data_IF_077830824679
#
_entry.id   IF_077830824679
#
_cell.length_a   1.000
_cell.length_b   1.000
_cell.length_c   1.000
_cell.angle_alpha   90.00
_cell.angle_beta   90.00
_cell.angle_gamma   90.00
#
_symmetry.space_group_name_H-M   'P 1'
#
loop_
_entity.id
_entity.type
_entity.pdbx_description
1 polymer ?
#
# COMPACT_ATOMS: atom_id res chain seq x y z
N UNK A 1 -5.46 13.18 -10.66
CA UNK A 1 -4.97 12.81 -12.13
C UNK A 1 -6.15 11.83 -12.08
N UNK A 2 -5.37 10.80 -12.10
CA UNK A 2 -5.88 9.69 -12.64
C UNK A 2 -7.49 9.62 -12.14
N UNK A 3 -8.17 10.12 -11.54
CA UNK A 3 -9.79 9.94 -11.12
C UNK A 3 -10.12 11.09 -12.39
N UNK A 4 -9.50 12.52 -12.43
CA UNK A 4 -10.18 13.21 -13.45
C UNK A 4 -10.06 13.01 -14.76
N UNK A 5 -9.01 12.19 -14.94
CA UNK A 5 -9.08 11.73 -16.30
C UNK A 5 -9.47 10.88 -16.89
N UNK A 6 -10.85 10.50 -16.10
CA UNK A 6 -11.99 9.59 -16.09
C UNK A 6 -13.07 10.13 -16.31
N UNK A 7 -13.11 11.88 -16.53
CA UNK A 7 -14.46 12.39 -16.58
C UNK A 7 -14.26 12.49 -18.26
N UNK A 8 -15.02 12.23 -19.05
CA UNK A 8 -15.65 12.64 -20.58
C UNK A 8 -15.06 13.50 -20.92
N UNK A 9 -15.29 14.83 -20.24
CA UNK A 9 -15.27 16.37 -20.62
C UNK A 9 -13.78 16.46 -20.42
N UNK A 10 -13.23 16.02 -19.10
CA UNK A 10 -11.57 16.50 -18.53
C UNK A 10 -10.76 15.51 -19.78
N UNK A 11 -11.25 14.26 -20.20
CA UNK A 11 -10.64 13.52 -20.85
C UNK A 11 -10.46 14.32 -22.14
N UNK A 12 -11.71 15.00 -22.91
CA UNK A 12 -11.70 15.42 -24.27
C UNK A 12 -10.77 16.80 -24.32
N UNK A 13 -10.38 17.12 -23.16
CA UNK A 13 -10.22 18.50 -23.31
C UNK A 13 -8.21 18.51 -23.48
N UNK A 14 -7.97 17.06 -23.61
CA UNK A 14 -6.47 16.81 -23.02
C UNK A 14 -6.02 15.90 -24.59
N UNK A 15 -4.75 16.41 -25.13
CA UNK A 15 -4.26 15.60 -26.14
C UNK A 15 -3.53 14.18 -25.45
N UNK A 16 -3.64 13.49 -26.07
CA UNK A 16 -3.04 11.82 -25.35
C UNK A 16 -3.57 11.30 -23.52
N UNK A 17 -5.13 11.94 -23.50
CA UNK A 17 -5.26 11.82 -21.87
C UNK A 17 -5.14 10.25 -21.60
N UNK A 18 -5.21 9.11 -22.61
CA UNK A 18 -4.93 8.07 -22.23
C UNK A 18 -3.55 7.80 -21.66
N UNK A 19 -3.15 7.92 -22.91
CA UNK A 19 -1.20 7.78 -22.07
C UNK A 19 -1.06 8.45 -20.97
N UNK A 20 -1.87 9.88 -20.68
CA UNK A 20 -1.24 10.42 -19.39
C UNK A 20 -2.23 9.53 -18.14
N UNK A 21 -2.99 8.93 -18.66
CA UNK A 21 -4.06 8.45 -17.21
C UNK A 21 -3.13 7.04 -17.01
N UNK A 22 -2.76 6.14 -17.94
CA UNK A 22 -1.87 5.13 -18.01
C UNK A 22 -0.63 5.12 -16.91
N UNK A 23 -0.03 6.36 -17.70
CA UNK A 23 1.28 6.85 -16.67
C UNK A 23 1.01 7.43 -15.33
N UNK A 24 0.38 7.71 -15.44
CA UNK A 24 -0.17 8.89 -13.62
C UNK A 24 -0.78 7.11 -12.96
N UNK A 25 -1.35 6.45 -13.65
CA UNK A 25 -2.12 5.15 -13.11
C UNK A 25 -0.35 4.32 -12.33
N UNK A 26 0.58 4.18 -13.26
CA UNK A 26 1.72 3.37 -12.44
C UNK A 26 2.46 4.59 -11.32
N UNK A 27 2.71 5.35 -11.71
CA UNK A 27 3.05 6.30 -10.54
C UNK A 27 2.38 6.76 -9.29
N UNK A 28 0.69 6.61 -9.56
CA UNK A 28 0.08 6.75 -8.47
C UNK A 28 0.12 5.15 -7.57
N UNK A 29 0.18 3.77 -8.50
CA UNK A 29 0.45 2.32 -7.36
C UNK A 29 1.55 2.57 -6.55
N UNK A 30 3.02 2.91 -7.62
CA UNK A 30 4.06 2.99 -7.00
C UNK A 30 4.35 3.63 -5.77
N UNK A 31 3.78 5.34 -5.90
CA UNK A 31 4.27 6.25 -5.07
C UNK A 31 3.03 6.17 -3.87
N UNK A 32 1.86 5.38 -3.79
CA UNK A 32 0.90 5.57 -2.68
C UNK A 32 0.55 4.46 -2.14
N UNK A 33 0.98 3.10 -2.73
CA UNK A 33 1.45 2.07 -2.12
C UNK A 33 2.52 1.76 -1.56
N UNK A 34 3.28 1.31 -2.70
CA UNK A 34 4.77 0.60 -2.44
C UNK A 34 5.82 1.76 -1.66
N UNK A 35 6.22 2.89 -2.36
CA UNK A 35 6.82 4.07 -1.43
C UNK A 35 6.34 4.30 0.00
N UNK A 36 4.84 4.67 0.12
CA UNK A 36 4.16 5.04 1.37
C UNK A 36 4.18 4.06 2.05
N UNK A 37 4.01 2.82 1.92
CA UNK A 37 3.76 1.95 3.05
C UNK A 37 4.88 1.46 3.25
N UNK A 38 5.92 0.99 2.02
CA UNK A 38 7.12 0.71 2.88
C UNK A 38 8.24 1.80 3.73
N UNK A 39 7.60 2.98 3.91
CA UNK A 39 8.17 4.38 4.31
C UNK A 39 7.78 4.44 5.71
N UNK A 40 6.55 3.82 6.35
CA UNK A 40 5.96 3.88 7.40
C UNK A 40 6.58 2.49 8.29
N UNK A 41 6.24 1.43 7.33
CA UNK A 41 6.97 0.11 7.41
C UNK A 41 8.88 0.36 8.32
N UNK A 42 9.60 1.31 7.74
CA UNK A 42 10.98 1.75 7.73
C UNK A 42 10.75 2.20 9.02
N UNK A 43 9.98 3.34 9.60
CA UNK A 43 9.88 4.08 10.60
C UNK A 43 9.66 3.08 11.75
N UNK A 44 8.65 2.40 11.46
CA UNK A 44 8.46 1.44 12.62
C UNK A 44 9.72 0.70 12.89
N UNK A 45 10.75 0.20 12.14
CA UNK A 45 11.79 -0.21 12.22
C UNK A 45 12.64 0.56 13.62
N UNK A 46 12.85 1.85 13.11
CA UNK A 46 13.38 2.29 13.83
C UNK A 46 13.05 3.11 15.00
N UNK A 47 11.71 3.16 15.19
CA UNK A 47 10.92 3.64 16.61
C UNK A 47 11.61 3.39 17.84
N UNK A 48 11.80 2.10 18.13
CA UNK A 48 12.83 2.00 19.16
C UNK A 48 14.15 1.95 19.34
N UNK A 49 14.69 2.56 18.33
CA UNK A 49 15.96 2.56 17.97
C UNK A 49 16.40 3.58 19.36
N UNK A 50 18.11 3.09 19.94
CA UNK A 50 18.63 4.21 20.56
C UNK A 50 19.56 4.45 19.97
N UNK A 51 20.55 4.06 18.71
CA UNK A 51 21.28 4.27 18.50
C UNK A 51 21.16 4.57 17.08
N UNK A 52 21.07 5.60 16.26
CA UNK A 52 21.70 5.64 14.65
C UNK A 52 22.74 5.62 14.29
N UNK A 53 23.34 5.03 13.01
CA UNK A 53 24.09 5.05 12.73
C UNK A 53 24.16 5.40 10.86
N UNK A 54 24.94 5.48 10.82
CA UNK A 54 25.29 6.57 8.94
C UNK A 54 24.76 5.30 8.09
N UNK A 55 24.50 4.41 8.40
CA UNK A 55 23.66 3.85 7.01
C UNK A 55 22.39 3.28 7.27
N UNK A 56 21.68 4.11 8.35
CA UNK A 56 20.17 4.72 8.55
C UNK A 56 20.29 5.39 7.89
N UNK A 57 21.15 6.96 7.76
CA UNK A 57 21.10 7.86 6.56
C UNK A 57 21.21 7.48 5.37
N UNK A 58 22.23 6.55 4.96
CA UNK A 58 22.30 6.41 3.84
C UNK A 58 20.67 5.57 2.83
N UNK A 59 20.30 5.17 4.08
CA UNK A 59 18.87 4.38 3.59
C UNK A 59 17.93 5.23 2.95
N UNK A 60 17.83 6.28 3.74
CA UNK A 60 16.39 7.07 4.00
C UNK A 60 17.04 7.85 2.57
N UNK A 61 18.15 8.42 2.16
CA UNK A 61 18.81 9.58 1.17
C UNK A 61 18.86 8.15 -0.35
N UNK A 62 19.08 7.29 -0.16
CA UNK A 62 18.75 6.17 -1.31
C UNK A 62 17.00 6.01 -2.00
N UNK A 63 15.81 5.78 -0.91
CA UNK A 63 14.70 5.84 -0.83
C UNK A 63 14.12 7.19 -1.52
N UNK A 64 14.65 8.15 -1.18
CA UNK A 64 14.44 9.49 -1.41
C UNK A 64 14.95 9.56 -3.01
N UNK A 65 16.13 9.10 -3.75
CA UNK A 65 16.44 9.82 -5.10
C UNK A 65 15.59 8.19 -5.70
N UNK A 66 15.34 7.38 -5.21
CA UNK A 66 14.99 6.14 -5.70
C UNK A 66 13.11 6.80 -6.23
N UNK A 67 12.83 6.87 -5.46
CA UNK A 67 11.23 7.60 -5.69
C UNK A 67 11.28 8.58 -6.46
N UNK A 68 12.20 10.20 -6.61
CA UNK A 68 12.52 10.53 -7.30
C UNK A 68 12.98 10.28 -9.16
N UNK A 69 13.61 9.23 -8.66
CA UNK A 69 13.80 9.07 -10.30
C UNK A 69 12.58 7.93 -10.87
N UNK A 70 11.11 7.05 -9.93
CA UNK A 70 10.32 6.65 -10.63
C UNK A 70 9.64 8.19 -10.81
N UNK A 71 9.26 9.24 -9.79
CA UNK A 71 8.50 9.48 -10.68
C UNK A 71 9.05 10.65 -12.15
N UNK A 72 10.28 11.32 -11.95
CA UNK A 72 10.89 11.41 -13.17
C UNK A 72 10.95 10.77 -14.49
N UNK A 73 10.70 9.07 -13.95
CA UNK A 73 10.54 8.49 -15.20
C UNK A 73 8.79 8.24 -15.70
N UNK A 74 8.14 9.09 -15.41
CA UNK A 74 6.85 9.10 -15.84
C UNK A 74 7.06 10.52 -17.34
N UNK A 75 7.63 11.62 -17.44
CA UNK A 75 8.10 12.50 -18.12
C UNK A 75 8.91 11.57 -19.54
N UNK A 76 9.34 10.77 -19.57
CA UNK A 76 10.42 10.50 -20.35
C UNK A 76 9.13 9.54 -21.43
N UNK A 77 9.31 10.26 -22.61
CA UNK A 77 8.55 10.20 -24.02
C UNK A 77 8.63 8.52 -24.54
N UNK A 78 7.24 8.12 -24.82
CA UNK A 78 7.12 6.81 -25.60
C UNK A 78 7.62 5.68 -24.67
N UNK A 79 7.31 5.87 -23.47
CA UNK A 79 7.55 4.70 -22.47
C UNK A 79 6.64 3.68 -22.69
N UNK A 80 6.80 2.77 -22.90
CA UNK A 80 5.67 1.63 -22.60
C UNK A 80 4.88 1.25 -21.51
N UNK A 81 3.97 1.53 -21.13
CA UNK A 81 3.38 1.51 -19.63
C UNK A 81 2.59 0.16 -19.80
N UNK A 82 3.41 -0.81 -18.52
CA UNK A 82 2.99 -2.14 -17.75
C UNK A 82 2.03 -1.69 -16.98
N UNK A 83 1.00 -2.39 -16.76
CA UNK A 83 -0.14 -2.24 -15.76
C UNK A 83 -0.41 -3.75 -14.89
N UNK A 84 1.47 -4.25 -14.43
CA UNK A 84 1.17 -5.72 -14.09
C UNK A 84 0.40 -5.25 -12.52
N UNK A 85 -0.24 -6.39 -11.99
CA UNK A 85 -0.59 -6.37 -11.00
C UNK A 85 0.51 -5.95 -9.62
N UNK A 86 0.06 -5.43 -8.25
CA UNK A 86 0.81 -4.87 -6.96
C UNK A 86 1.99 -3.82 -7.55
N UNK A 87 3.25 -4.43 -8.33
CA UNK A 87 4.14 -3.32 -9.12
C UNK A 87 4.04 -3.28 -10.93
N UNK A 88 3.10 -2.12 -10.87
CA UNK A 88 3.17 -1.60 -12.42
C UNK A 88 4.42 -1.14 -12.97
N UNK A 89 5.09 -0.76 -14.06
CA UNK A 89 6.17 -0.68 -14.52
C UNK A 89 6.19 0.38 -15.71
N UNK A 90 6.81 1.26 -15.63
CA UNK A 90 7.31 2.33 -17.17
C UNK A 90 8.64 1.69 -17.56
N UNK A 91 8.23 1.02 -18.81
CA UNK A 91 9.56 0.35 -19.19
C UNK A 91 10.73 1.73 -19.76
N UNK A 92 11.43 1.88 -18.80
CA UNK A 92 12.16 2.77 -19.16
C UNK A 92 13.39 2.65 -17.97
N UNK A 93 14.92 2.63 -18.69
CA UNK A 93 16.34 2.64 -17.15
C UNK A 93 15.71 3.42 -15.79
N UNK A 94 15.72 4.64 -16.13
CA UNK A 94 14.92 5.61 -14.64
C UNK A 94 14.47 4.78 -13.90
N UNK A 95 12.45 4.56 -14.69
CA UNK A 95 11.99 4.10 -13.73
C UNK A 95 12.83 2.66 -12.99
N UNK A 96 13.12 1.41 -13.78
CA UNK A 96 13.56 0.14 -13.39
C UNK A 96 14.49 0.23 -12.51
N UNK A 97 15.77 1.64 -12.25
CA UNK A 97 16.72 1.71 -11.79
C UNK A 97 15.97 2.03 -10.18
N UNK A 98 15.03 3.48 -10.69
CA UNK A 98 14.50 4.00 -9.28
C UNK A 98 13.65 2.52 -8.33
N UNK A 99 13.13 1.72 -8.81
CA UNK A 99 12.44 0.57 -8.43
C UNK A 99 13.75 -0.15 -7.49
N UNK A 100 14.53 -0.64 -8.34
CA UNK A 100 15.27 -1.71 -7.88
C UNK A 100 16.47 -0.81 -6.78
N UNK A 101 16.56 0.46 -6.85
CA UNK A 101 17.03 1.24 -5.66
C UNK A 101 16.22 1.23 -4.50
N UNK A 102 15.06 1.38 -4.37
CA UNK A 102 14.48 1.58 -3.79
C UNK A 102 14.30 0.41 -3.23
N UNK A 103 13.99 -0.89 -3.79
CA UNK A 103 14.12 -2.48 -3.36
C UNK A 103 15.34 -2.56 -2.15
N UNK A 104 16.39 -2.34 -2.67
CA UNK A 104 17.58 -2.58 -1.93
C UNK A 104 17.66 -1.06 -0.40
N UNK A 105 17.29 -0.23 -1.00
CA UNK A 105 17.19 0.67 0.24
C UNK A 105 16.19 0.33 1.42
N UNK A 106 14.64 -0.34 0.89
CA UNK A 106 14.04 -1.35 2.12
C UNK A 106 14.78 -2.14 2.57
N UNK A 107 15.29 -2.99 1.65
CA UNK A 107 16.08 -4.47 2.65
C UNK A 107 17.38 -4.02 3.73
N UNK A 108 18.07 -2.92 3.11
CA UNK A 108 19.05 -2.26 3.95
C UNK A 108 18.65 -1.85 5.07
N UNK A 109 17.62 -1.08 5.37
CA UNK A 109 17.30 -0.68 6.11
C UNK A 109 16.50 -1.74 7.57
N UNK A 110 15.87 -2.71 6.87
CA UNK A 110 15.42 -4.06 7.16
C UNK A 110 16.25 -4.81 8.02
N UNK A 111 17.69 -5.16 7.42
CA UNK A 111 18.86 -5.42 7.83
C UNK A 111 19.51 -4.75 8.84
N UNK A 112 19.87 -3.62 8.82
CA UNK A 112 20.31 -2.61 10.01
C UNK A 112 19.30 -3.13 10.93
N UNK A 113 18.09 -2.93 11.03
CA UNK A 113 16.92 -3.07 11.53
C UNK A 113 17.23 -4.31 12.52
N UNK A 114 17.16 -5.33 12.48
CA UNK A 114 17.38 -6.94 12.71
C UNK A 114 18.72 -6.95 13.21
N UNK A 115 20.34 -6.20 13.21
CA UNK A 115 21.32 -5.95 13.16
C UNK A 115 21.52 -4.95 14.35
N UNK A 116 20.99 -4.24 14.72
CA UNK A 116 20.70 -2.94 15.16
C UNK A 116 20.45 -3.32 16.54
N UNK A 117 19.08 -3.09 16.16
CA UNK A 117 17.74 -3.08 17.27
C UNK A 117 17.79 -4.86 18.10
N UNK A 118 18.54 -4.22 18.98
CA UNK A 118 17.94 -5.62 19.96
C UNK A 118 16.61 -5.60 20.88
N UNK A 119 16.29 -4.38 20.65
CA UNK A 119 14.44 -4.28 21.33
C UNK A 119 13.20 -4.42 20.58
N UNK A 120 13.50 -4.97 19.25
CA UNK A 120 12.87 -5.26 18.46
C UNK A 120 11.99 -6.15 18.87
N UNK A 121 10.37 -5.61 18.75
CA UNK A 121 9.49 -6.49 18.80
C UNK A 121 9.34 -7.62 18.06
N UNK A 122 8.87 -8.84 18.19
CA UNK A 122 7.91 -9.56 17.59
C UNK A 122 7.79 -9.23 16.02
N UNK A 123 7.14 -8.62 16.16
CA UNK A 123 6.27 -8.03 14.91
C UNK A 123 6.85 -7.23 14.44
N UNK A 124 7.98 -6.85 14.75
CA UNK A 124 8.87 -5.66 13.73
C UNK A 124 10.00 -6.95 13.37
N UNK A 125 10.39 -7.66 14.02
CA UNK A 125 10.95 -8.78 13.48
C UNK A 125 10.17 -9.80 12.34
N UNK A 126 8.97 -9.69 13.05
CA UNK A 126 8.22 -10.49 11.32
C UNK A 126 8.07 -9.78 10.35
N UNK A 127 7.84 -8.92 10.48
CA UNK A 127 7.66 -7.52 9.09
C UNK A 127 9.38 -7.36 8.49
N UNK A 128 10.59 -7.82 8.70
CA UNK A 128 11.76 -7.99 8.31
C UNK A 128 11.13 -9.18 7.50
N UNK A 129 11.47 -10.62 8.54
CA UNK A 129 11.07 -11.84 7.83
C UNK A 129 10.44 -11.84 6.74
N UNK A 130 8.99 -11.47 6.68
CA UNK A 130 7.82 -10.94 5.41
C UNK A 130 8.43 -10.22 3.93
N UNK A 131 9.00 -8.99 4.76
CA UNK A 131 10.12 -8.55 3.42
C UNK A 131 10.84 -9.42 3.00
N UNK A 132 12.01 -9.77 3.56
CA UNK A 132 12.55 -10.97 3.25
C UNK A 132 12.22 -12.13 2.48
N UNK A 133 11.07 -12.66 3.15
CA UNK A 133 10.57 -13.71 1.92
C UNK A 133 9.67 -12.92 0.83
N UNK A 134 9.20 -11.74 0.47
CA UNK A 134 8.83 -11.10 -0.48
C UNK A 134 9.86 -11.06 -1.49
N UNK A 135 11.06 -10.55 -1.19
CA UNK A 135 11.78 -10.40 -2.20
C UNK A 135 12.70 -11.38 -2.68
N UNK A 136 12.74 -13.11 -1.76
CA UNK A 136 12.68 -14.05 -2.30
C UNK A 136 12.37 -14.66 -3.50
N UNK A 137 10.62 -14.23 -3.35
CA UNK A 137 9.71 -14.41 -4.12
C UNK A 137 10.02 -13.91 -5.96
N UNK A 138 10.44 -12.81 -5.35
CA UNK A 138 11.17 -12.08 -6.97
C UNK A 138 12.23 -12.55 -7.63
N UNK A 139 12.94 -12.81 -6.49
CA UNK A 139 14.35 -13.34 -7.34
C UNK A 139 13.94 -15.02 -7.44
N UNK A 140 13.57 -15.80 -6.97
CA UNK A 140 13.03 -17.11 -7.55
C UNK A 140 12.00 -17.50 -8.68
N UNK A 141 11.15 -16.24 -8.79
CA UNK A 141 10.66 -15.93 -9.71
C UNK A 141 11.17 -15.50 -11.35
N UNK A 142 12.14 -14.34 -11.07
CA UNK A 142 13.05 -14.07 -12.33
C UNK A 142 13.93 -15.48 -12.50
N UNK A 143 14.20 -16.07 -11.70
CA UNK A 143 15.82 -17.18 -11.93
C UNK A 143 14.87 -18.32 -12.48
N UNK A 144 13.48 -18.76 -12.14
CA UNK A 144 12.81 -19.92 -13.19
C UNK A 144 12.16 -19.00 -14.26
N UNK A 145 12.22 -17.99 -14.57
CA UNK A 145 11.15 -17.15 -15.81
C UNK A 145 12.30 -18.07 -17.07
N UNK A 146 10.62 -18.11 -17.95
CA UNK A 146 11.46 -18.57 -18.78
C UNK A 146 12.07 -17.26 -20.16
N UNK A 147 13.57 -18.06 -20.67
CA UNK A 147 14.16 -17.19 -21.34
C UNK A 147 13.76 -16.17 -22.18
N UNK A 148 12.71 -16.30 -23.09
CA UNK A 148 11.96 -15.96 -24.10
C UNK A 148 10.58 -14.78 -23.39
N UNK A 149 10.50 -15.33 -22.81
CA UNK A 149 9.46 -14.24 -21.77
C UNK A 149 9.01 -13.23 -22.25
N UNK A 150 10.21 -12.35 -21.58
CA UNK A 150 10.34 -10.95 -21.61
C UNK A 150 10.44 -10.19 -23.14
N UNK A 151 10.97 -11.35 -24.09
CA UNK A 151 11.14 -10.79 -25.75
C UNK A 151 9.43 -11.00 -26.22
N UNK A 152 8.88 -12.49 -25.69
CA UNK A 152 7.62 -12.38 -26.09
C UNK A 152 6.36 -11.67 -25.33
N UNK A 153 6.26 -11.40 -24.31
CA UNK A 153 5.64 -10.67 -23.78
C UNK A 153 5.81 -9.93 -22.35
N UNK A 154 6.05 -9.01 -22.34
CA UNK A 154 6.44 -7.87 -21.31
C UNK A 154 5.47 -7.97 -20.11
N UNK A 155 4.03 -7.59 -20.75
CA UNK A 155 2.98 -7.74 -19.38
C UNK A 155 2.77 -8.89 -18.82
N UNK A 156 3.00 -9.95 -19.41
CA UNK A 156 2.99 -11.49 -18.71
C UNK A 156 4.41 -11.52 -17.81
N UNK A 157 5.73 -11.12 -18.60
CA UNK A 157 6.79 -11.19 -17.69
C UNK A 157 6.93 -10.72 -16.37
N UNK A 158 5.76 -9.21 -16.35
CA UNK A 158 6.32 -8.06 -15.19
C UNK A 158 4.97 -8.74 -13.86
N UNK A 159 4.43 -9.26 -14.90
CA UNK A 159 2.26 -10.10 -14.20
C UNK A 159 2.99 -10.92 -13.15
N UNK A 160 3.93 -11.83 -13.67
CA UNK A 160 4.48 -12.94 -13.10
C UNK A 160 5.54 -12.96 -12.32
N UNK A 161 6.61 -11.61 -12.50
CA UNK A 161 7.85 -11.69 -11.88
C UNK A 161 7.08 -10.57 -10.56
N UNK A 162 6.06 -9.61 -10.30
CA UNK A 162 5.50 -9.39 -9.10
C UNK A 162 4.32 -10.27 -8.73
N UNK A 163 4.04 -10.99 -8.99
CA UNK A 163 2.98 -11.82 -8.41
C UNK A 163 2.97 -12.17 -7.04
N UNK A 164 4.32 -13.32 -6.79
CA UNK A 164 4.19 -13.53 -5.33
C UNK A 164 4.82 -12.74 -4.36
N UNK A 165 5.76 -11.56 -5.04
CA UNK A 165 6.11 -11.10 -4.05
C UNK A 165 5.13 -9.75 -3.63
N UNK A 166 4.42 -9.38 -4.28
CA UNK A 166 3.78 -8.33 -4.31
C UNK A 166 2.37 -8.88 -3.45
N UNK A 167 2.33 -10.22 -3.49
CA UNK A 167 0.82 -10.74 -2.44
C UNK A 167 1.61 -10.70 -0.91
N UNK A 168 3.11 -10.86 -1.10
CA UNK A 168 3.80 -11.18 0.65
C UNK A 168 3.84 -10.07 1.32
N UNK A 169 3.96 -8.77 0.19
CA UNK A 169 4.06 -7.40 0.67
C UNK A 169 2.88 -6.85 1.33
N UNK A 170 1.23 -7.06 0.55
CA UNK A 170 0.67 -7.30 1.08
C UNK A 170 0.20 -7.93 2.93
N UNK A 171 0.66 -9.06 3.13
CA UNK A 171 1.32 -9.60 4.68
C UNK A 171 1.78 -8.63 5.04
N UNK A 172 2.87 -7.71 4.86
CA UNK A 172 3.97 -6.50 5.48
C UNK A 172 2.84 -5.94 5.53
N UNK A 173 2.34 -5.42 4.79
CA UNK A 173 1.55 -4.08 5.18
C UNK A 173 0.43 -4.43 5.98
N UNK A 174 -0.22 -5.43 6.35
CA UNK A 174 -1.12 -5.43 7.57
C UNK A 174 -0.89 -5.94 8.63
N UNK A 175 0.70 -6.64 8.45
CA UNK A 175 1.06 -6.72 9.99
C UNK A 175 1.75 -5.03 10.18
N UNK A 176 2.36 -4.68 9.49
CA UNK A 176 2.35 -2.99 9.73
C UNK A 176 1.18 -2.13 10.56
N UNK A 177 0.23 -2.31 9.93
CA UNK A 177 -1.27 -2.21 10.17
C UNK A 177 -1.28 -2.06 11.52
N UNK A 178 -1.19 -3.90 11.99
CA UNK A 178 -1.84 -3.99 13.14
C UNK A 178 -0.54 -3.67 14.53
N UNK A 179 0.51 -3.82 14.08
CA UNK A 179 1.63 -3.20 15.37
C UNK A 179 1.53 -1.38 15.35
N UNK A 180 0.94 -1.01 14.52
CA UNK A 180 0.47 0.69 14.56
C UNK A 180 -0.98 0.54 15.37
N UNK A 181 -1.82 -0.12 15.51
CA UNK A 181 -3.07 -0.35 16.13
C UNK A 181 -2.31 -0.62 17.59
N UNK A 182 -1.52 -1.51 18.31
CA UNK A 182 -1.35 -1.71 19.42
C UNK A 182 -0.17 -0.68 19.65
N UNK A 183 0.72 0.14 19.09
CA UNK A 183 1.42 0.96 19.37
C UNK A 183 0.67 2.22 19.65
N UNK A 184 -0.15 2.76 19.25
CA UNK A 184 -1.24 4.16 19.14
C UNK A 184 -2.31 3.72 20.44
N UNK A 185 -2.91 2.64 20.08
CA UNK A 185 -3.55 2.09 21.70
C UNK A 185 -3.19 1.93 22.90
N UNK A 186 -1.42 2.03 23.47
CA UNK A 186 -0.93 1.45 24.05
C UNK A 186 -1.35 -0.26 24.81
N UNK A 187 -1.59 -0.91 23.18
CA UNK A 187 -1.99 -2.12 24.03
C UNK A 187 -0.72 -3.29 23.97
N UNK A 188 -0.61 -3.83 25.04
CA UNK A 188 -0.02 -4.62 25.48
C UNK A 188 0.70 -5.78 24.60
N UNK A 189 2.05 -6.02 24.52
CA UNK A 189 2.11 -7.22 24.18
C UNK A 189 2.38 -8.75 24.61
N UNK A 190 1.33 -9.28 24.50
CA UNK A 190 1.09 -10.53 25.23
C UNK A 190 0.48 -11.85 24.04
N UNK A 191 0.33 -12.96 25.17
CA UNK A 191 0.30 -14.26 24.12
C UNK A 191 -1.19 -14.07 22.42
N UNK A 192 -2.03 -13.20 23.19
CA UNK A 192 -3.26 -12.69 22.29
C UNK A 192 -2.45 -11.57 21.17
N UNK A 193 -1.70 -10.92 21.69
CA UNK A 193 -1.55 -10.06 20.40
C UNK A 193 -0.20 -10.80 19.59
N UNK A 194 0.24 -11.21 20.08
CA UNK A 194 1.82 -11.72 19.81
C UNK A 194 0.76 -13.33 18.45
N UNK A 195 0.69 -14.09 19.21
CA UNK A 195 0.03 -14.95 18.08
C UNK A 195 -0.49 -13.99 16.80
N UNK A 196 -1.14 -13.43 16.03
CA UNK A 196 -1.61 -13.18 14.57
C UNK A 196 -0.66 -12.87 14.28
N UNK A 197 0.62 -11.81 14.96
CA UNK A 197 2.09 -11.29 14.40
C UNK A 197 2.50 -12.56 14.02
N UNK A 198 2.76 -13.44 14.68
CA UNK A 198 3.73 -14.58 14.84
C UNK A 198 2.98 -15.72 13.62
N UNK A 199 1.74 -16.08 13.40
CA UNK A 199 0.93 -16.21 12.64
C UNK A 199 1.17 -15.95 10.82
N UNK A 200 0.56 -14.66 10.74
CA UNK A 200 1.10 -14.07 9.42
C UNK A 200 2.12 -13.94 9.13
N UNK A 201 3.44 -13.63 10.06
CA UNK A 201 5.31 -14.03 9.78
C UNK A 201 5.19 -15.30 8.62
N UNK A 202 4.36 -16.71 9.98
CA UNK A 202 4.67 -18.04 9.06
C UNK A 202 4.22 -18.59 7.98
N UNK A 203 3.04 -18.10 7.78
CA UNK A 203 2.07 -17.74 6.79
C UNK A 203 3.04 -17.02 5.65
N UNK A 204 3.74 -16.64 6.00
CA UNK A 204 4.06 -15.45 4.09
C UNK A 204 5.53 -16.36 4.74
N UNK A 205 6.20 -17.05 5.17
CA UNK A 205 7.67 -17.43 5.15
C UNK A 205 7.65 -18.67 4.14
N UNK A 206 6.09 -19.51 4.24
CA UNK A 206 6.06 -20.56 3.52
C UNK A 206 5.99 -20.35 2.08
N UNK A 207 5.74 -19.32 1.72
CA UNK A 207 4.72 -19.48 0.48
C UNK A 207 6.29 -19.32 -0.50
N UNK A 208 7.15 -18.37 -0.82
CA UNK A 208 8.48 -18.53 -1.66
C UNK A 208 8.60 -19.78 -2.07
N UNK A 209 8.46 -20.64 -0.87
CA UNK A 209 9.28 -22.48 -1.60
C UNK A 209 8.21 -22.85 -2.21
N UNK A 210 6.76 -22.38 -2.38
CA UNK A 210 6.25 -22.36 -3.90
C UNK A 210 6.52 -22.89 -5.34
N UNK A 211 7.78 -21.96 -5.78
CA UNK A 211 8.37 -21.53 -6.91
C UNK A 211 9.27 -23.04 -7.11
N UNK A 212 9.73 -23.69 -6.33
CA UNK A 212 10.23 -25.16 -6.58
C UNK A 212 9.34 -26.24 -7.31
N UNK A 213 7.57 -25.97 -6.46
CA UNK A 213 6.87 -27.05 -6.82
C UNK A 213 6.33 -27.06 -8.55
N UNK A 214 5.79 -25.46 -8.01
CA UNK A 214 5.22 -25.36 -9.61
C UNK A 214 5.98 -24.23 -10.78
N UNK A 215 6.02 -24.24 -11.75
CA UNK A 215 6.19 -23.26 -13.11
C UNK A 215 5.84 -21.87 -12.69
N UNK A 216 6.55 -20.66 -12.94
CA UNK A 216 6.29 -19.59 -12.32
C UNK A 216 5.18 -19.03 -13.27
N UNK A 217 4.84 -19.59 -14.34
CA UNK A 217 4.19 -18.97 -15.56
C UNK A 217 2.55 -20.09 -15.49
N UNK A 218 3.17 -20.82 -14.41
CA UNK A 218 2.10 -21.53 -14.37
C UNK A 218 0.56 -21.16 -13.99
N UNK A 219 -0.93 -21.91 -13.72
CA UNK A 219 -2.11 -21.40 -13.57
C UNK A 219 -2.16 -21.94 -12.23
N UNK A 220 -1.07 -22.68 -11.77
CA UNK A 220 -1.40 -23.84 -10.33
C UNK A 220 -0.70 -22.46 -9.42
N UNK A 221 0.43 -21.95 -9.82
CA UNK A 221 1.26 -20.93 -9.14
C UNK A 221 0.50 -19.41 -8.82
N UNK A 222 -0.26 -19.13 -9.60
CA UNK A 222 -1.02 -18.12 -9.72
C UNK A 222 -1.88 -18.59 -8.65
N UNK A 223 -2.66 -19.27 -8.49
CA UNK A 223 -4.14 -20.10 -7.82
C UNK A 223 -3.61 -19.77 -6.66
N UNK A 224 -2.50 -20.87 -6.31
CA UNK A 224 -1.76 -20.72 -4.92
C UNK A 224 -1.86 -19.56 -4.42
N UNK A 225 -0.89 -18.17 -4.64
CA UNK A 225 -0.90 -16.99 -4.26
C UNK A 225 -2.51 -16.28 -4.24
N UNK A 226 -3.29 -16.61 -5.12
CA UNK A 226 -4.15 -16.26 -4.79
C UNK A 226 -5.11 -16.78 -3.70
N UNK A 227 -4.82 -17.71 -3.74
CA UNK A 227 -5.97 -18.40 -2.40
C UNK A 227 -5.13 -18.72 -0.91
N UNK A 228 -3.87 -18.64 -1.10
CA UNK A 228 -3.13 -17.81 -0.31
C UNK A 228 -3.75 -16.70 0.62
N UNK A 229 -3.70 -15.75 -0.76
CA UNK A 229 -4.51 -14.36 0.04
C UNK A 229 -5.45 -14.70 0.83
N UNK A 230 -6.55 -15.28 0.33
CA UNK A 230 -7.92 -15.30 0.73
C UNK A 230 -7.84 -15.52 1.78
N UNK A 231 -7.64 -17.33 2.26
CA UNK A 231 -7.33 -17.79 3.51
C UNK A 231 -6.33 -17.10 4.52
N UNK A 232 -5.34 -17.33 3.73
CA UNK A 232 -4.21 -16.59 4.85
C UNK A 232 -3.74 -15.29 5.41
N UNK A 233 -4.04 -14.78 3.92
CA UNK A 233 -4.38 -12.92 4.69
C UNK A 233 -5.50 -13.07 5.47
N UNK A 234 -6.45 -13.58 5.75
CA UNK A 234 -7.93 -13.24 6.48
C UNK A 234 -7.30 -13.40 7.92
N UNK A 235 -6.20 -14.22 8.55
CA UNK A 235 -5.90 -14.22 9.21
C UNK A 235 -5.61 -13.28 10.56
N UNK A 236 -5.07 -12.10 9.73
CA UNK A 236 -4.66 -11.38 11.00
C UNK A 236 -5.84 -10.11 10.80
N UNK A 237 -6.72 -9.97 9.62
CA UNK A 237 -8.20 -9.46 9.96
C UNK A 237 -8.92 -9.77 10.66
N UNK A 238 -9.37 -11.28 10.69
CA UNK A 238 -10.01 -11.62 12.12
C UNK A 238 -9.78 -10.98 13.43
N UNK A 239 -8.25 -11.26 13.68
CA UNK A 239 -7.63 -11.03 15.48
C UNK A 239 -7.93 -9.48 15.18
N UNK A 240 -7.57 -8.74 13.98
CA UNK A 240 -8.04 -7.47 13.98
C UNK A 240 -9.38 -6.81 14.79
N UNK A 241 -10.40 -8.11 14.20
CA UNK A 241 -11.96 -7.84 14.93
C UNK A 241 -12.03 -7.93 16.24
N UNK A 242 -11.47 -9.00 16.80
CA UNK A 242 -11.07 -9.26 18.24
C UNK A 242 -10.32 -8.00 19.04
N UNK A 243 -9.73 -7.56 18.26
CA UNK A 243 -8.82 -6.00 19.15
C UNK A 243 -9.70 -5.44 19.31
N UNK A 244 -9.89 -5.09 17.81
CA UNK A 244 -10.87 -3.92 18.03
C UNK A 244 -12.27 -4.16 19.52
N UNK A 245 -13.17 -5.03 18.67
CA UNK A 245 -13.99 -5.27 19.77
C UNK A 245 -13.76 -5.27 21.52
N UNK A 246 -12.77 -5.46 21.84
CA UNK A 246 -12.13 -5.72 22.81
C UNK A 246 -11.80 -4.01 23.33
N UNK A 247 -11.38 -3.51 22.58
CA UNK A 247 -10.78 -2.19 22.64
C UNK A 247 -11.72 -0.87 22.02
N UNK A 248 -12.61 -0.78 22.02
CA UNK A 248 -13.48 -0.53 21.37
C UNK A 248 -13.82 1.02 21.67
N UNK A 249 -13.60 1.10 22.88
CA UNK A 249 -13.32 2.97 23.54
C UNK A 249 -12.05 3.37 23.19
N UNK A 250 -11.22 2.96 23.38
CA UNK A 250 -9.76 3.47 23.50
C UNK A 250 -9.27 3.89 22.04
N UNK A 251 -10.09 2.94 21.14
CA UNK A 251 -10.30 3.29 19.32
C UNK A 251 -10.91 4.79 18.73
N UNK A 252 -12.23 4.47 19.74
CA UNK A 252 -12.92 5.75 19.08
C UNK A 252 -12.26 7.00 19.00
N UNK A 253 -11.51 7.32 20.35
CA UNK A 253 -11.00 8.28 20.19
C UNK A 253 -9.69 8.75 19.54
N UNK A 254 -9.01 7.66 18.86
CA UNK A 254 -7.86 7.61 18.20
C UNK A 254 -7.96 7.46 16.29
N UNK A 255 -9.17 7.37 16.43
CA UNK A 255 -10.16 7.76 14.74
C UNK A 255 -9.64 6.29 13.89
N UNK A 256 -8.61 5.34 14.55
CA UNK A 256 -8.58 4.01 14.27
C UNK A 256 -9.61 3.71 13.77
N UNK A 257 -10.61 3.18 14.14
CA UNK A 257 -12.23 2.97 13.63
C UNK A 257 -12.47 3.41 12.03
N UNK A 258 -12.00 4.69 11.82
CA UNK A 258 -11.97 4.77 9.85
C UNK A 258 -11.34 3.29 9.23
N UNK A 259 -10.40 3.36 9.96
CA UNK A 259 -9.15 2.74 9.22
C UNK A 259 -10.00 0.62 9.31
N UNK A 260 -10.27 0.84 10.04
CA UNK A 260 -11.02 -0.67 10.54
C UNK A 260 -11.97 -1.05 9.87
N UNK A 261 -12.49 0.35 9.45
CA UNK A 261 -14.48 -0.23 9.15
C UNK A 261 -13.77 -0.53 7.44
N UNK A 262 -12.68 1.07 6.69
CA UNK A 262 -12.27 0.45 5.32
C UNK A 262 -12.13 -0.57 4.92
N UNK A 263 -11.01 -1.04 6.08
CA UNK A 263 -10.22 -2.60 5.82
C UNK A 263 -11.19 -3.43 5.95
N UNK A 264 -12.00 -3.70 6.78
CA UNK A 264 -12.82 -4.59 6.25
C UNK A 264 -13.72 -4.71 5.51
N UNK A 265 -14.45 -3.72 4.69
CA UNK A 265 -15.05 -3.40 4.06
C UNK A 265 -13.99 -3.66 2.30
N UNK A 266 -12.91 -3.70 2.37
CA UNK A 266 -12.20 -3.84 1.33
C UNK A 266 -12.28 -5.28 1.52
N UNK A 267 -11.51 -6.06 2.40
CA UNK A 267 -11.25 -7.43 2.55
C UNK A 267 -12.92 -8.01 2.86
N UNK A 268 -14.19 -8.00 2.77
CA UNK A 268 -15.37 -8.21 2.43
C UNK A 268 -15.50 -8.44 1.14
N UNK A 269 -15.08 -7.35 0.28
CA UNK A 269 -14.89 -7.25 -1.36
C UNK A 269 -14.46 -8.00 -1.74
N UNK A 270 -12.73 -8.33 -1.18
CA UNK A 270 -11.66 -9.11 -1.93
C UNK A 270 -12.33 -10.54 -1.72
N UNK A 271 -13.35 -10.93 -0.98
CA UNK A 271 -13.64 -12.14 -0.68
C UNK A 271 -15.14 -12.43 -1.76
N UNK A 272 -16.11 -11.45 -1.95
CA UNK A 272 -17.14 -11.28 -2.85
C UNK A 272 -16.31 -11.39 -4.22
N UNK A 273 -15.13 -10.57 -4.09
CA UNK A 273 -14.77 -10.24 -5.95
C UNK A 273 -14.65 -11.80 -6.36
N UNK A 274 -15.01 -12.30 -7.63
CA UNK A 274 -14.68 -13.29 -8.55
C UNK A 274 -14.53 -12.70 -9.79
N UNK A 275 -14.71 -11.40 -10.03
CA UNK A 275 -14.50 -11.45 -11.56
C UNK A 275 -13.75 -10.20 -11.47
N UNK A 276 -13.22 -9.75 -13.17
CA UNK A 276 -11.60 -9.37 -13.77
C UNK A 276 -11.92 -7.70 -14.04
N UNK A 277 -13.21 -7.45 -13.34
CA UNK A 277 -13.49 -6.15 -13.65
C UNK A 277 -13.11 -4.86 -12.27
N UNK A 278 -13.85 -3.66 -12.58
CA UNK A 278 -13.25 -2.33 -11.35
C UNK A 278 -13.63 -2.97 -9.92
N UNK A 279 -14.62 -4.05 -9.72
CA UNK A 279 -14.64 -4.24 -8.24
C UNK A 279 -13.19 -4.91 -7.88
N UNK A 280 -12.50 -5.13 -8.72
CA UNK A 280 -10.83 -5.74 -8.17
C UNK A 280 -9.94 -4.74 -7.23
N UNK A 281 -10.22 -2.94 -7.86
CA UNK A 281 -9.87 -1.73 -7.68
C UNK A 281 -10.63 -1.56 -6.67
N UNK A 282 -11.61 -1.76 -6.04
CA UNK A 282 -13.00 -1.89 -5.12
C UNK A 282 -12.25 -2.28 -3.91
N UNK A 283 -11.97 -3.30 -3.81
CA UNK A 283 -11.73 -3.98 -2.72
C UNK A 283 -10.15 -3.57 -2.14
N UNK A 284 -8.94 -3.47 -3.31
CA UNK A 284 -7.48 -2.98 -2.81
C UNK A 284 -7.75 -1.70 -2.35
N UNK A 285 -8.72 -0.84 -3.14
CA UNK A 285 -8.85 0.54 -2.68
C UNK A 285 -9.37 0.63 -0.92
N UNK A 286 -10.27 -0.61 -0.62
CA UNK A 286 -10.56 -0.34 0.70
C UNK A 286 -9.58 -0.71 1.89
N UNK A 287 -9.20 -1.83 1.46
CA UNK A 287 -8.02 -2.66 2.08
C UNK A 287 -6.97 -1.66 2.15
N UNK A 288 -6.03 -1.00 1.13
CA UNK A 288 -4.78 -0.15 0.99
C UNK A 288 -5.10 1.26 1.99
N UNK A 289 -6.06 1.53 1.74
CA UNK A 289 -6.67 2.95 2.40
C UNK A 289 -7.13 2.52 4.02
N UNK A 290 -7.49 1.54 4.14
CA UNK A 290 -7.50 1.16 5.35
C UNK A 290 -6.44 0.89 6.62
N UNK A 291 -5.31 0.63 5.85
CA UNK A 291 -4.09 0.56 5.92
C UNK A 291 -3.58 1.48 6.04
N UNK A 292 -3.25 2.48 5.27
CA UNK A 292 -3.32 4.57 4.92
C UNK A 292 -3.58 4.88 5.65
N UNK A 293 -4.96 4.73 6.15
CA UNK A 293 -5.75 5.45 7.75
C UNK A 293 -4.75 5.57 9.02
N UNK A 294 -4.82 3.94 9.17
CA UNK A 294 -3.80 3.74 10.53
C UNK A 294 -2.55 4.79 10.14
N UNK A 295 -1.41 4.29 9.50
CA UNK A 295 -0.59 4.66 9.22
C UNK A 295 -0.52 6.39 9.25
N UNK A 296 -1.77 7.24 8.45
CA UNK A 296 -1.71 8.49 9.23
C UNK A 296 -1.99 9.03 10.37
N UNK A 297 -2.63 8.15 11.05
CA UNK A 297 -3.28 8.22 12.58
C UNK A 297 -1.80 8.13 13.35
N UNK A 298 -0.78 7.36 12.69
CA UNK A 298 -0.02 6.69 13.09
C UNK A 298 1.40 8.22 13.40
N UNK A 299 1.39 9.14 12.25
CA UNK A 299 2.35 9.50 11.89
C UNK A 299 1.43 11.25 13.16
N UNK A 300 0.49 11.74 13.01
CA UNK A 300 0.18 12.33 14.27
C UNK A 300 0.20 11.69 14.92
N UNK A 301 0.32 10.78 15.77
CA UNK A 301 0.98 10.09 16.99
C UNK A 301 2.74 10.52 17.12
N UNK A 302 2.71 10.15 16.45
CA UNK A 302 4.69 10.06 16.67
C UNK A 302 4.75 11.81 16.31
N UNK A 303 4.28 12.53 15.36
CA UNK A 303 4.82 14.28 15.62
C UNK A 303 5.28 14.76 17.23
N UNK A 304 4.13 14.40 18.51
CA UNK A 304 4.44 14.98 19.38
C UNK A 304 5.80 14.58 19.90
N UNK A 305 6.17 13.36 20.00
CA UNK A 305 7.81 12.60 20.14
C UNK A 305 8.41 12.86 19.65
N UNK A 306 8.16 13.33 17.86
CA UNK A 306 9.52 14.38 17.35
C UNK A 306 9.61 15.68 17.79
N UNK A 307 9.28 16.38 18.35
CA UNK A 307 9.15 17.59 19.47
C UNK A 307 8.30 18.80 18.86
N UNK A 308 7.65 17.92 17.37
CA UNK A 308 6.53 18.61 16.95
C UNK A 308 5.45 19.04 18.63
N UNK A 309 4.67 20.01 18.02
CA UNK A 309 3.08 20.51 18.98
C UNK A 309 2.21 19.53 18.45
N UNK A 310 1.61 19.15 19.08
CA UNK A 310 0.17 18.16 19.01
C UNK A 310 -0.87 18.81 17.96
N UNK A 311 -1.16 18.04 17.43
CA UNK A 311 -2.51 18.99 16.47
C UNK A 311 -3.41 18.86 16.92
N UNK A 312 -4.22 19.89 16.85
CA UNK A 312 -5.84 20.27 17.33
C UNK A 312 -6.61 19.24 16.74
N UNK A 313 -7.39 18.38 17.69
CA UNK A 313 -7.89 17.53 17.25
C UNK A 313 -9.61 17.53 15.89
N UNK A 314 -9.71 18.79 16.07
CA UNK A 314 -10.97 19.19 15.57
C UNK A 314 -10.04 19.20 13.51
N UNK A 315 -8.99 19.61 13.53
CA UNK A 315 -8.03 19.64 12.30
C UNK A 315 -8.05 17.90 11.51
N UNK A 316 -7.37 16.70 12.62
CA UNK A 316 -7.31 15.63 12.21
C UNK A 316 -8.86 14.69 11.94
N UNK A 317 -9.52 15.36 12.91
CA UNK A 317 -10.98 14.99 12.44
C UNK A 317 -11.27 15.06 11.44
N UNK A 318 -11.25 16.48 10.86
CA UNK A 318 -11.89 17.07 9.28
C UNK A 318 -10.91 16.06 8.05
N UNK A 319 -9.37 16.26 8.33
CA UNK A 319 -8.49 14.96 7.65
C UNK A 319 -9.02 13.93 7.40
N UNK A 320 -9.37 13.02 8.47
CA UNK A 320 -9.49 11.60 8.93
C UNK A 320 -11.15 11.61 8.43
N UNK A 321 -11.86 12.55 8.36
CA UNK A 321 -13.32 12.32 7.97
C UNK A 321 -13.50 12.54 6.10
N UNK A 322 -12.69 13.44 5.91
CA UNK A 322 -12.41 13.66 4.70
C UNK A 322 -12.11 12.60 3.87
N UNK A 323 -11.27 11.90 4.10
CA UNK A 323 -10.32 11.31 3.89
C UNK A 323 -11.09 9.93 3.20
N UNK A 324 -11.73 9.48 4.93
CA UNK A 324 -12.59 7.80 4.57
C UNK A 324 -13.48 7.87 4.30
N UNK A 325 -14.67 9.18 4.58
CA UNK A 325 -15.88 9.39 3.68
C UNK A 325 -15.44 9.19 2.04
N UNK A 326 -14.68 10.42 1.87
CA UNK A 326 -14.71 9.77 0.35
C UNK A 326 -14.17 8.58 -0.70
N UNK A 327 -13.46 8.09 0.64
CA UNK A 327 -12.74 6.45 0.00
C UNK A 327 -13.93 5.63 -0.18
N UNK A 328 -14.94 5.82 1.18
CA UNK A 328 -15.77 5.19 1.37
C UNK A 328 -17.13 5.23 0.33
N UNK A 329 -17.52 6.69 0.02
CA UNK A 329 -18.13 7.05 -1.46
C UNK A 329 -17.18 6.09 -2.59
N UNK A 330 -16.38 6.63 -2.83
CA UNK A 330 -15.35 6.21 -4.26
C UNK A 330 -15.02 4.60 -4.63
N UNK A 331 -15.20 3.75 -3.37
CA UNK A 331 -15.12 2.27 -3.38
C UNK A 331 -16.87 1.53 -3.42
N UNK A 332 -17.30 2.44 -2.78
CA UNK A 332 -18.80 1.94 -3.21
C UNK A 332 -19.52 2.26 -4.63
N UNK A 333 -18.85 3.20 -5.25
CA UNK A 333 -19.54 4.04 -6.24
C UNK A 333 -18.48 2.84 -7.53
N UNK A 334 -17.32 2.93 -7.15
CA UNK A 334 -16.74 1.35 -7.92
C UNK A 334 -17.36 0.47 -8.04
N UNK A 335 -17.45 -0.46 -6.91
CA UNK A 335 -18.85 -1.75 -6.90
C UNK A 335 -19.81 -1.70 -7.36
N UNK A 336 -20.50 -0.68 -7.25
CA UNK A 336 -21.75 -0.36 -7.99
C UNK A 336 -21.43 -0.03 -9.67
N UNK A 337 -20.20 0.48 -10.36
CA UNK A 337 -20.08 0.75 -11.63
C UNK A 337 -19.51 -1.12 -12.44
N UNK A 338 -18.39 -1.53 -11.06
CA UNK A 338 -18.47 -2.85 -11.80
C UNK A 338 -20.06 -3.44 -11.68
N UNK A 339 -21.12 -3.77 -10.98
CA UNK A 339 -22.01 -4.18 -11.55
C UNK A 339 -22.82 -3.65 -12.80
N UNK A 340 -22.19 -2.72 -13.35
CA UNK A 340 -22.58 -2.35 -14.89
C UNK A 340 -21.42 -2.82 -15.66
N UNK A 341 -20.27 -3.70 -15.30
CA UNK A 341 -19.40 -4.20 -16.17
C UNK A 341 -18.66 -3.13 -16.45
N UNK A 342 -18.24 -2.46 -15.60
CA UNK A 342 -17.35 -1.32 -16.16
C UNK A 342 -16.03 -2.31 -15.68
N UNK A 343 -14.94 -2.39 -16.82
CA UNK A 343 -13.39 -2.95 -16.65
C UNK A 343 -12.97 -1.87 -16.22
N UNK A 344 -11.47 -3.00 -15.94
CA UNK A 344 -10.68 -2.03 -14.80
C UNK A 344 -9.52 -1.67 -16.23
N UNK A 345 -8.40 -0.71 -15.55
CA UNK A 345 -7.10 -0.44 -16.25
C UNK A 345 -7.59 0.38 -17.74
N UNK A 346 -8.67 0.98 -17.80
CA UNK A 346 -9.41 1.62 -18.54
C UNK A 346 -9.78 2.83 -18.62
N UNK A 347 -10.24 3.97 -19.11
CA UNK A 347 -10.57 5.01 -18.67
C UNK A 347 -12.25 5.66 -18.52
N UNK A 348 -12.68 4.41 -19.38
CA UNK A 348 -13.93 4.74 -20.10
C UNK A 348 -14.95 4.26 -18.95
N UNK A 349 -16.03 4.42 -18.88
CA UNK A 349 -17.02 4.01 -17.53
C UNK A 349 -18.42 3.72 -18.78
N UNK A 350 -19.08 2.66 -18.54
CA UNK A 350 -20.04 2.41 -19.91
C UNK A 350 -21.25 2.87 -19.28
N UNK A 351 -21.74 3.22 -20.53
CA UNK A 351 -23.11 4.72 -20.88
C UNK A 351 -23.94 4.02 -20.09
N UNK A 352 -24.37 2.97 -19.96
CA UNK A 352 -25.65 2.59 -19.09
C UNK A 352 -25.67 2.87 -17.94
N UNK A 353 -24.45 3.34 -16.89
CA UNK A 353 -23.75 2.91 -15.64
C UNK A 353 -25.23 4.07 -15.24
N UNK A 354 -25.15 4.15 -13.80
CA UNK A 354 -26.06 5.31 -12.65
C UNK A 354 -25.38 6.20 -12.61
N UNK A 355 -26.19 7.29 -12.87
CA UNK A 355 -25.54 8.46 -12.80
C UNK A 355 -25.33 9.14 -11.05
N UNK A 356 -26.20 8.28 -9.93
CA UNK A 356 -25.55 8.19 -8.63
C UNK A 356 -24.21 7.21 -8.57
N UNK A 357 -23.64 6.15 -9.34
CA UNK A 357 -22.70 5.58 -9.00
C UNK A 357 -21.50 5.81 -9.85
N UNK A 358 -21.94 6.75 -10.85
CA UNK A 358 -20.79 8.14 -10.96
C UNK A 358 -20.39 9.04 -10.37
N UNK A 359 -21.80 9.73 -9.65
CA UNK A 359 -21.54 10.78 -8.52
C UNK A 359 -20.77 10.27 -7.83
N UNK A 360 -21.07 8.77 -7.00
CA UNK A 360 -20.44 8.70 -5.99
C UNK A 360 -19.41 8.21 -5.94
N UNK A 361 -18.35 7.65 -7.32
CA UNK A 361 -17.22 7.46 -7.62
C UNK A 361 -16.57 8.04 -7.79
N UNK A 362 -17.01 10.04 -8.55
CA UNK A 362 -16.28 11.09 -8.65
C UNK A 362 -16.40 11.93 -7.38
N UNK A 363 -17.30 12.16 -7.02
CA UNK A 363 -17.35 12.57 -5.99
C UNK A 363 -16.30 12.38 -4.61
N UNK A 364 -16.65 11.15 -4.38
CA UNK A 364 -16.01 10.42 -3.43
C UNK A 364 -13.79 10.20 -3.58
N UNK A 365 -14.09 10.02 -5.36
CA UNK A 365 -12.47 10.34 -5.19
C UNK A 365 -12.20 12.20 -5.20
N UNK A 366 -12.84 12.77 -5.40
CA UNK A 366 -12.62 14.16 -5.15
C UNK A 366 -12.24 14.64 -3.56
N UNK A 367 -13.35 14.22 -2.68
CA UNK A 367 -13.60 14.38 -1.47
C UNK A 367 -11.59 13.75 -0.91
N UNK A 368 -11.51 12.08 -1.27
CA UNK A 368 -10.49 11.76 -1.05
C UNK A 368 -9.31 12.82 -1.04
N UNK A 369 -9.39 12.88 -2.51
CA UNK A 369 -7.62 13.66 -2.96
C UNK A 369 -7.71 14.84 -1.74
N UNK A 370 -8.78 15.48 -1.53
CA UNK A 370 -8.84 17.05 -0.76
C UNK A 370 -8.51 16.36 0.99
N UNK A 371 -8.78 14.99 1.35
CA UNK A 371 -8.05 14.61 2.59
C UNK A 371 -6.96 14.12 2.66
N UNK A 372 -6.33 13.46 1.71
CA UNK A 372 -5.00 13.63 1.52
C UNK A 372 -4.27 14.90 1.20
N UNK A 373 -4.59 15.71 0.73
CA UNK A 373 -3.80 16.82 0.56
C UNK A 373 -3.68 17.62 1.98
N UNK A 374 -4.97 17.80 2.80
CA UNK A 374 -4.76 18.05 4.15
C UNK A 374 -3.96 17.32 4.75
N UNK A 375 -3.84 16.34 4.96
CA UNK A 375 -2.69 15.35 5.67
C UNK A 375 -1.49 15.80 5.40
N UNK A 376 -1.09 16.04 4.30
CA UNK A 376 0.07 16.40 3.64
C UNK A 376 0.51 17.78 4.12
N UNK A 377 -0.37 18.23 3.70
CA UNK A 377 -0.17 20.14 4.27
C UNK A 377 -0.69 20.22 5.68
N UNK A 378 -0.39 19.31 6.52
CA UNK A 378 -0.74 19.64 7.97
C UNK A 378 0.49 19.04 8.39
N UNK A 379 0.85 17.81 8.22
CA UNK A 379 2.43 17.50 8.40
C UNK A 379 3.24 18.28 8.16
N UNK A 380 3.59 18.81 7.39
CA UNK A 380 4.66 19.22 6.75
C UNK A 380 4.43 20.93 7.72
N UNK A 381 3.33 21.64 7.25
CA UNK A 381 3.84 22.98 8.13
C UNK A 381 3.97 22.82 9.92
N UNK A 382 3.67 21.08 10.26
CA UNK A 382 3.82 21.45 11.95
C UNK A 382 5.69 21.07 11.88
N UNK A 383 6.18 20.20 10.73
CA UNK A 383 7.62 20.00 11.01
C UNK A 383 8.16 21.35 10.53
N UNK A 384 7.52 22.38 9.69
CA UNK A 384 8.22 23.19 9.04
C UNK A 384 8.43 24.15 10.71
N UNK A 385 7.84 24.25 11.47
CA UNK A 385 6.97 25.17 12.56
C UNK A 385 8.28 24.67 13.73
N UNK A 386 8.04 23.23 13.50
CA UNK A 386 9.20 22.86 14.69
C UNK A 386 10.72 23.30 14.66
N UNK A 387 10.82 22.99 13.60
CA UNK A 387 12.06 23.05 13.43
C UNK A 387 12.85 25.34 13.24
N UNK A 388 11.52 26.06 13.39
CA UNK A 388 11.59 27.69 13.47
C UNK A 388 11.98 27.86 14.90
N UNK A 389 11.42 26.75 15.26
CA UNK A 389 12.06 26.69 17.17
C UNK A 389 13.22 26.32 17.73
N UNK A 390 14.11 25.46 17.06
CA UNK A 390 14.86 24.77 17.68
C UNK A 390 16.15 25.22 17.06
N UNK A 391 15.81 26.50 16.18
CA UNK A 391 16.81 27.69 14.95
C UNK A 391 16.69 28.66 16.04
#
# INVERSE_FOLDING_TARGET
MVIFLRLPFISSLIPSAQYIFDNALVIHVNLSILVWMCSIISLLFIINLQNTNHWFNFSWTLSILSMLLMFISAFVPNTEVIKSNYIPVLQNKLFLFGLSLFAASILINAALTYISNKQASVGQIGLVIILVSSFLCFVLAHKNMPLDLYHLDKNLFYEYLFWGGGHLLQFAFAQGMFLVYLIISDISLNKITILPLFMNTILAVGAPFIYFVYQVDSTELIQFFTWHMRIAGAVLPCFLIILVYRNIKTLLSNYLLHSFALFIYGGVLGVLTIEGNVTIPAHYHGSVVGITIAFMNFIYWLLPKLGCKEIKSSIVRLQIYAYSLGHFLHITGLVWLGGYGALRKVADLPSISSMLARACFITGGAISVIGGMLFVIIVLLHLLKSKARTN
#
